data_IF_381316599381
#
_entry.id   IF_381316599381
#
_cell.length_a   1.000
_cell.length_b   1.000
_cell.length_c   1.000
_cell.angle_alpha   90.00
_cell.angle_beta   90.00
_cell.angle_gamma   90.00
#
_symmetry.space_group_name_H-M   'P 1'
#
loop_
_entity.id
_entity.type
_entity.pdbx_description
1 polymer ?
#
# COMPACT_ATOMS: atom_id res chain seq x y z
N UNK A 1 -28.29 -7.30 11.02
CA UNK A 1 -27.86 -5.51 10.76
C UNK A 1 -26.67 -5.10 10.67
N UNK A 2 -26.21 -5.77 11.74
CA UNK A 2 -24.99 -5.83 12.07
C UNK A 2 -23.48 -5.96 11.06
N UNK A 3 -24.04 -7.04 10.89
CA UNK A 3 -23.36 -7.81 9.27
C UNK A 3 -23.34 -6.88 8.29
N UNK A 4 -23.87 -6.36 8.12
CA UNK A 4 -23.74 -5.06 6.82
C UNK A 4 -22.58 -3.66 7.12
N UNK A 5 -22.92 -3.45 8.44
CA UNK A 5 -22.03 -2.42 9.15
C UNK A 5 -20.21 -2.90 8.75
N UNK A 6 -19.96 -4.45 9.32
CA UNK A 6 -18.68 -5.15 8.83
C UNK A 6 -18.54 -5.31 7.73
N UNK A 7 -18.81 -5.70 6.86
CA UNK A 7 -19.33 -5.35 5.24
C UNK A 7 -18.58 -4.24 4.59
N UNK A 8 -19.06 -3.10 5.50
CA UNK A 8 -18.81 -2.03 4.62
C UNK A 8 -17.68 -1.08 5.82
N UNK A 9 -16.67 -1.43 6.42
CA UNK A 9 -15.80 -0.84 7.10
C UNK A 9 -14.59 -1.69 6.66
N UNK A 10 -13.57 -0.86 6.06
CA UNK A 10 -12.26 -1.09 5.30
C UNK A 10 -11.31 -1.84 6.32
N UNK A 11 -10.51 -3.29 6.32
CA UNK A 11 -9.42 -3.31 7.01
C UNK A 11 -8.46 -1.92 7.33
N UNK A 12 -8.19 -2.65 8.81
CA UNK A 12 -7.59 -1.14 9.55
C UNK A 12 -5.71 -1.09 9.28
N UNK A 13 -5.22 -0.78 8.93
CA UNK A 13 -3.71 -0.23 9.21
C UNK A 13 -3.07 -0.06 9.94
N UNK A 14 -2.23 -0.53 11.05
CA UNK A 14 -1.50 0.02 11.82
C UNK A 14 -0.09 0.37 11.99
N UNK A 15 0.50 0.13 10.80
CA UNK A 15 1.70 -0.10 10.48
C UNK A 15 2.66 -1.15 10.49
N UNK A 16 2.19 -2.20 11.01
CA UNK A 16 2.94 -3.42 11.71
C UNK A 16 2.34 -4.94 10.89
N UNK A 17 1.15 -4.28 10.17
CA UNK A 17 0.88 -5.62 9.21
C UNK A 17 0.32 -5.31 7.89
N UNK A 18 1.24 -4.47 7.42
CA UNK A 18 1.05 -3.76 5.93
C UNK A 18 1.13 -4.91 4.74
N UNK A 19 1.91 -6.14 5.24
CA UNK A 19 1.26 -7.39 3.78
C UNK A 19 -0.33 -7.87 3.91
N UNK A 20 -0.57 -7.99 5.22
CA UNK A 20 -2.00 -8.71 5.49
C UNK A 20 -2.78 -7.32 5.20
N UNK A 21 -2.85 -6.26 5.53
CA UNK A 21 -3.71 -5.26 4.71
C UNK A 21 -3.83 -4.85 3.51
N UNK A 22 -2.68 -4.96 2.75
CA UNK A 22 -2.67 -4.79 1.33
C UNK A 22 -3.51 -5.65 0.81
N UNK A 23 -3.36 -6.91 0.76
CA UNK A 23 -4.34 -8.12 0.40
C UNK A 23 -5.65 -8.04 0.76
N UNK A 24 -5.92 -7.92 2.16
CA UNK A 24 -6.96 -7.40 2.33
C UNK A 24 -7.95 -6.30 1.92
N UNK A 25 -7.27 -5.02 1.83
CA UNK A 25 -7.90 -3.50 1.22
C UNK A 25 -8.51 -4.04 0.13
N UNK A 26 -7.57 -4.71 -0.92
CA UNK A 26 -7.54 -5.22 -2.08
C UNK A 26 -8.73 -5.95 -2.93
N UNK A 27 -9.05 -6.78 -1.65
CA UNK A 27 -9.88 -7.55 -1.44
C UNK A 27 -11.17 -6.46 -1.54
N UNK A 28 -11.45 -5.94 -0.51
CA UNK A 28 -12.62 -5.05 0.04
C UNK A 28 -12.91 -3.71 -1.41
N UNK A 29 -11.93 -3.25 -1.73
CA UNK A 29 -12.02 -2.23 -2.80
C UNK A 29 -12.58 -3.35 -4.12
N UNK A 30 -12.35 -4.45 -4.49
CA UNK A 30 -12.74 -5.14 -5.58
C UNK A 30 -14.37 -5.80 -5.18
N UNK A 31 -14.42 -5.92 -3.67
CA UNK A 31 -15.67 -6.37 -3.63
C UNK A 31 -16.93 -5.47 -3.64
N UNK A 32 -16.52 -3.95 -3.35
CA UNK A 32 -17.17 -2.92 -3.89
C UNK A 32 -17.33 -2.54 -5.28
N UNK A 33 -16.63 -2.45 -6.30
CA UNK A 33 -16.95 -2.80 -7.76
C UNK A 33 -15.19 -3.00 -8.57
N UNK A 34 -15.05 -4.07 -9.20
CA UNK A 34 -13.50 -4.17 -9.81
C UNK A 34 -12.98 -2.39 -10.19
N UNK A 35 -14.15 -1.64 -10.63
CA UNK A 35 -13.16 -0.47 -11.26
C UNK A 35 -13.30 0.61 -9.93
N UNK A 36 -13.17 0.42 -8.72
CA UNK A 36 -12.90 1.39 -7.66
C UNK A 36 -11.57 0.90 -7.43
N UNK A 37 -11.17 -0.52 -7.13
CA UNK A 37 -9.82 -0.93 -7.49
C UNK A 37 -8.86 -0.56 -8.70
N UNK A 38 -9.33 -0.71 -9.26
CA UNK A 38 -8.69 -0.12 -11.16
C UNK A 38 -8.47 1.15 -11.22
N UNK A 39 -8.92 2.34 -10.17
CA UNK A 39 -8.84 3.49 -9.96
C UNK A 39 -7.62 3.65 -9.14
N UNK A 40 -7.28 2.97 -8.71
CA UNK A 40 -6.44 2.74 -7.36
C UNK A 40 -5.14 2.39 -8.23
N UNK A 41 -5.13 0.90 -8.78
CA UNK A 41 -3.63 0.36 -9.94
C UNK A 41 -3.37 1.11 -10.77
N UNK A 42 -4.51 1.91 -11.25
CA UNK A 42 -3.98 2.98 -12.79
C UNK A 42 -4.15 3.88 -12.99
N UNK A 43 -4.66 4.25 -11.60
CA UNK A 43 -4.69 5.90 -11.32
C UNK A 43 -6.23 6.82 -11.99
N UNK A 44 -5.94 8.24 -11.75
CA UNK A 44 -7.43 8.78 -12.75
C UNK A 44 -7.16 10.12 -13.01
N UNK A 45 -7.34 10.56 -13.71
CA UNK A 45 -6.83 12.00 -14.18
C UNK A 45 -8.32 12.79 -14.10
N UNK A 46 -7.98 13.82 -13.52
CA UNK A 46 -9.38 14.69 -13.16
C UNK A 46 -9.81 15.28 -14.82
N UNK A 47 -10.75 15.37 -15.34
CA UNK A 47 -11.11 16.13 -16.54
C UNK A 47 -10.92 17.59 -16.20
N UNK A 48 -10.34 18.18 -17.44
CA UNK A 48 -10.36 19.88 -16.99
C UNK A 48 -11.07 20.66 -17.58
N UNK A 49 -12.26 20.14 -17.76
CA UNK A 49 -13.82 20.54 -18.28
C UNK A 49 -14.35 20.44 -16.97
N UNK A 50 -15.51 21.48 -16.91
CA UNK A 50 -16.18 21.99 -15.92
C UNK A 50 -17.04 20.63 -15.20
N UNK A 51 -17.41 20.26 -14.08
CA UNK A 51 -18.43 18.89 -13.64
C UNK A 51 -19.65 19.20 -14.42
N UNK A 52 -20.12 19.99 -14.90
CA UNK A 52 -21.39 20.04 -15.82
C UNK A 52 -21.24 19.61 -17.21
N UNK A 53 -19.82 19.64 -17.45
CA UNK A 53 -19.69 19.52 -18.63
C UNK A 53 -19.28 17.88 -19.07
N UNK A 54 -19.11 16.84 -17.82
CA UNK A 54 -18.71 15.42 -17.65
C UNK A 54 -19.59 14.88 -18.54
N UNK A 55 -18.97 13.82 -19.54
CA UNK A 55 -20.02 12.45 -19.60
C UNK A 55 -20.03 11.59 -18.40
N UNK A 56 -21.33 10.88 -18.80
CA UNK A 56 -21.47 9.66 -17.67
C UNK A 56 -20.36 8.88 -17.42
N UNK A 57 -19.47 8.42 -18.00
CA UNK A 57 -18.45 7.28 -17.78
C UNK A 57 -17.28 8.44 -17.11
N UNK A 58 -17.23 9.86 -17.18
CA UNK A 58 -16.21 10.61 -16.49
C UNK A 58 -16.51 10.58 -15.01
N UNK A 59 -18.15 11.13 -14.91
CA UNK A 59 -18.97 11.02 -13.21
C UNK A 59 -18.62 9.75 -12.56
N UNK A 60 -19.23 8.64 -13.46
CA UNK A 60 -18.87 7.08 -12.96
C UNK A 60 -17.10 6.93 -12.12
N UNK A 61 -16.31 7.51 -13.05
CA UNK A 61 -14.98 7.42 -12.95
C UNK A 61 -14.77 8.08 -11.69
N UNK A 62 -15.49 9.25 -11.53
CA UNK A 62 -15.18 10.44 -10.53
C UNK A 62 -15.30 9.91 -9.26
N UNK A 63 -16.59 8.89 -9.41
CA UNK A 63 -17.39 8.07 -8.04
C UNK A 63 -16.46 6.84 -7.70
N UNK A 64 -15.83 6.06 -8.55
CA UNK A 64 -14.93 5.15 -8.15
C UNK A 64 -13.77 5.25 -7.14
N UNK A 65 -13.53 6.70 -8.23
CA UNK A 65 -12.23 7.40 -7.08
C UNK A 65 -12.50 7.41 -6.34
N UNK A 66 -13.56 8.08 -5.93
CA UNK A 66 -14.08 8.99 -4.39
C UNK A 66 -14.02 7.62 -3.51
N UNK A 67 -14.92 6.49 -3.84
CA UNK A 67 -14.79 5.56 -2.77
C UNK A 67 -13.64 5.31 -2.71
N UNK A 68 -12.70 4.58 -3.89
CA UNK A 68 -11.41 4.46 -3.64
C UNK A 68 -10.77 5.35 -2.18
N UNK A 69 -9.79 6.55 -2.35
CA UNK A 69 -10.08 7.21 -1.54
C UNK A 69 -10.21 7.12 -0.51
N UNK A 70 -11.95 7.46 0.17
CA UNK A 70 -12.49 7.33 1.10
C UNK A 70 -11.70 5.63 2.00
N UNK A 71 -12.42 5.18 1.14
CA UNK A 71 -11.52 3.32 2.05
C UNK A 71 -10.31 3.98 2.42
N UNK A 72 -9.01 4.51 1.71
CA UNK A 72 -7.67 4.32 2.07
C UNK A 72 -7.71 5.11 2.62
N UNK A 73 -8.05 6.38 3.12
CA UNK A 73 -8.28 7.40 3.96
C UNK A 73 -8.45 6.73 5.75
N UNK A 74 -9.77 6.02 5.15
CA UNK A 74 -10.08 5.47 6.72
C UNK A 74 -9.80 4.01 7.17
N UNK A 75 -9.08 3.62 6.35
CA UNK A 75 -8.47 2.04 6.59
C UNK A 75 -7.34 2.07 7.32
N UNK A 76 -6.36 3.46 7.32
CA UNK A 76 -5.00 3.46 8.28
C UNK A 76 -4.81 4.49 9.66
N UNK A 77 -4.20 4.07 10.48
CA UNK A 77 -3.92 4.86 11.53
C UNK A 77 -4.05 6.77 11.16
N UNK A 78 -3.92 7.23 12.73
CA UNK A 78 -3.90 8.38 12.29
C UNK A 78 -2.48 8.95 11.77
N UNK A 79 -1.43 8.23 12.18
CA UNK A 79 0.07 8.63 12.51
C UNK A 79 0.23 7.85 10.46
N UNK A 80 -0.35 7.54 9.85
CA UNK A 80 -0.12 6.89 8.29
C UNK A 80 -1.24 7.90 7.75
N UNK A 81 -2.25 8.38 8.22
CA UNK A 81 -3.08 9.34 7.43
C UNK A 81 -2.09 10.63 7.36
N UNK A 82 -1.58 11.32 8.65
CA UNK A 82 -0.49 12.18 8.07
C UNK A 82 0.20 12.02 6.99
N UNK A 83 0.76 10.99 7.02
CA UNK A 83 1.99 10.82 5.51
C UNK A 83 1.19 11.17 4.47
N UNK A 84 -0.32 10.71 3.95
CA UNK A 84 -1.04 10.74 2.92
C UNK A 84 -2.74 11.79 2.94
N UNK A 85 -2.40 12.31 3.77
CA UNK A 85 -3.44 13.30 3.82
C UNK A 85 -3.51 14.55 3.32
N UNK A 86 -1.79 14.82 2.47
CA UNK A 86 -1.48 15.68 1.53
C UNK A 86 -1.95 15.46 0.57
N UNK A 87 -2.47 14.75 0.22
CA UNK A 87 -2.17 14.02 -1.35
C UNK A 87 -3.38 13.79 -1.79
N UNK A 88 -4.21 14.59 -2.70
CA UNK A 88 -5.45 14.08 -3.02
C UNK A 88 -5.86 12.76 -3.96
N UNK A 89 -4.72 12.82 -4.54
CA UNK A 89 -4.90 11.21 -5.36
C UNK A 89 -4.48 9.88 -4.81
N UNK A 90 -5.58 8.99 -4.47
CA UNK A 90 -5.75 7.71 -3.75
C UNK A 90 -4.42 6.87 -4.25
N UNK A 91 -4.00 7.14 -6.05
CA UNK A 91 -3.03 6.23 -6.40
C UNK A 91 -1.94 6.76 -5.84
N UNK A 92 -1.53 7.92 -5.79
CA UNK A 92 -0.26 8.66 -5.26
C UNK A 92 -0.29 8.25 -3.64
N UNK A 93 -1.57 8.10 -2.68
CA UNK A 93 -1.70 7.84 -1.30
C UNK A 93 -0.85 6.05 -1.32
N UNK A 94 -1.63 5.76 -2.23
CA UNK A 94 -1.57 4.02 -2.02
C UNK A 94 0.15 3.50 -2.24
N UNK A 95 0.35 4.41 -3.80
CA UNK A 95 2.21 4.37 -4.16
C UNK A 95 3.10 4.69 -2.96
N UNK A 96 2.56 5.80 -1.77
CA UNK A 96 3.71 6.69 -0.61
C UNK A 96 3.64 5.02 0.12
N UNK A 97 2.14 4.86 0.70
CA UNK A 97 2.25 3.51 1.61
C UNK A 97 2.83 2.18 0.90
N UNK A 98 3.07 1.94 -0.24
CA UNK A 98 3.73 0.72 -0.67
C UNK A 98 5.05 1.17 -0.71
N UNK A 99 5.39 2.33 -1.03
CA UNK A 99 7.07 2.51 -1.04
C UNK A 99 7.71 2.44 0.30
N UNK A 100 6.70 3.31 1.18
CA UNK A 100 7.56 3.09 2.52
C UNK A 100 7.68 1.96 3.04
N UNK A 101 6.58 1.33 3.26
CA UNK A 101 5.96 -0.58 3.64
C UNK A 101 7.08 -1.15 2.85
N UNK A 102 7.28 -1.88 1.56
CA UNK A 102 8.29 -2.39 0.69
C UNK A 102 9.19 -1.99 0.81
N UNK A 103 9.95 -0.83 0.49
CA UNK A 103 11.10 -0.22 0.82
C UNK A 103 11.82 -0.55 2.06
N UNK A 104 11.07 -0.09 3.31
CA UNK A 104 11.71 -0.29 4.26
C UNK A 104 11.90 -2.77 4.60
N UNK A 105 10.98 -3.16 4.42
CA UNK A 105 11.40 -4.32 3.91
C UNK A 105 12.56 -4.63 3.00
N UNK A 106 12.82 -4.33 2.20
CA UNK A 106 13.45 -4.20 0.93
C UNK A 106 14.94 -3.84 2.28
N UNK A 107 15.50 -2.77 2.53
CA UNK A 107 16.84 -2.47 3.21
C UNK A 107 16.82 -3.75 4.28
N UNK A 108 16.09 -3.98 4.71
CA UNK A 108 15.90 -5.10 6.53
C UNK A 108 16.64 -5.89 5.53
N UNK A 109 15.73 -6.84 4.38
CA UNK A 109 16.62 -7.85 3.90
C UNK A 109 17.86 -7.54 3.74
N UNK A 110 18.39 -6.39 2.55
CA UNK A 110 19.64 -6.44 2.28
C UNK A 110 20.49 -6.15 3.87
N UNK A 111 20.37 -5.97 4.64
CA UNK A 111 20.84 -5.63 5.84
C UNK A 111 20.91 -7.36 6.31
N UNK A 112 19.89 -7.89 6.25
CA UNK A 112 20.42 -9.31 6.72
C UNK A 112 20.84 -10.15 5.94
N UNK A 113 21.35 -10.09 4.82
CA UNK A 113 22.21 -10.52 3.47
C UNK A 113 23.94 -10.05 3.51
N UNK A 114 23.99 -8.70 4.16
CA UNK A 114 24.92 -8.18 4.53
C UNK A 114 26.17 -8.86 6.02
N UNK A 115 25.04 -8.91 6.88
CA UNK A 115 25.48 -9.54 7.77
C UNK A 115 25.54 -11.00 7.94
N UNK A 116 25.07 -11.83 6.97
CA UNK A 116 25.29 -13.24 6.74
C UNK A 116 26.64 -13.78 5.77
N UNK A 117 26.76 -12.38 4.88
CA UNK A 117 27.59 -12.43 3.93
C UNK A 117 29.42 -12.25 4.87
N UNK A 118 29.01 -11.33 5.78
CA UNK A 118 30.16 -11.07 6.79
C UNK A 118 30.25 -12.25 7.98
N UNK A 119 29.63 -12.67 8.33
CA UNK A 119 29.34 -14.08 9.14
C UNK A 119 30.33 -15.16 8.45
N UNK A 120 29.77 -15.20 7.17
CA UNK A 120 30.54 -16.46 6.36
C UNK A 120 31.78 -16.74 6.02
N UNK A 121 32.29 -14.59 5.82
CA UNK A 121 33.58 -14.71 5.48
C UNK A 121 34.45 -15.13 6.62
N UNK A 122 33.79 -14.62 8.17
CA UNK A 122 34.42 -14.55 9.42
C UNK A 122 34.82 -15.95 9.57
N UNK A 123 33.57 -17.12 8.86
CA UNK A 123 33.98 -18.57 9.12
C UNK A 123 35.08 -18.95 8.50
N UNK A 124 35.13 -18.54 7.10
CA UNK A 124 36.24 -19.07 6.30
C UNK A 124 37.33 -18.82 6.63
N UNK A 125 37.12 -17.77 7.03
CA UNK A 125 38.94 -17.14 7.92
C UNK A 125 39.07 -17.79 9.13
N UNK A 126 38.69 -18.40 9.64
CA UNK A 126 39.13 -18.97 11.34
C UNK A 126 38.76 -20.73 10.39
N UNK A 127 38.30 -21.03 9.54
CA UNK A 127 38.42 -22.49 8.88
C UNK A 127 40.42 -22.58 8.41
N UNK A 128 40.35 -21.55 7.63
CA UNK A 128 41.88 -21.16 7.02
C UNK A 128 43.10 -21.35 8.40
N UNK A 129 42.16 -20.44 9.42
CA UNK A 129 43.49 -20.25 10.26
C UNK A 129 43.47 -21.84 10.83
N UNK A 130 42.91 -22.46 11.58
CA UNK A 130 42.70 -24.00 11.67
C UNK A 130 43.36 -25.03 10.79
N UNK A 131 43.34 -24.58 9.45
CA UNK A 131 44.13 -25.79 8.39
C UNK A 131 45.18 -25.47 8.27
N UNK A 132 45.98 -24.10 8.62
CA UNK A 132 47.16 -23.92 8.97
C UNK A 132 47.88 -24.34 10.01
N UNK A 133 47.18 -25.14 10.40
CA UNK A 133 48.01 -25.47 11.86
C UNK A 133 47.44 -27.32 12.24
#
# INVERSE_FOLDING_TARGET
MEHKYSLIIPPYFDGNNYAYWKVRIKAFLKSIDERVWNSIKYGWVKPTTLVSEWQTSQKEAAAFYSKATNAIFNSVSMEKFKRISNVEVAHTAWNILQTVHEGIKAIKINKLQQLTSKFDSIKMSNDEFFDEF
#
